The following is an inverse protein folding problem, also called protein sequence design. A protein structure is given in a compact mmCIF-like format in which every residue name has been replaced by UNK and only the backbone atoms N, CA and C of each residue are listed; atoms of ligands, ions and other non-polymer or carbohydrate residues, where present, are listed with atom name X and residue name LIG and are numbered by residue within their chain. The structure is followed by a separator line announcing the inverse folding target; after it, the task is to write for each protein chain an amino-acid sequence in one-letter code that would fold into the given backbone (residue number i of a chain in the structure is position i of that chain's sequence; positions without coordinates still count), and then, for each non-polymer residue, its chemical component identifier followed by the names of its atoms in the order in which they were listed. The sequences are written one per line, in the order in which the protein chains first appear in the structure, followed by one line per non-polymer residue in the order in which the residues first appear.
data_IF_022320919882
#
_entry.id   IF_022320919882
#
_cell.length_a   1.000
_cell.length_b   1.000
_cell.length_c   1.000
_cell.angle_alpha   90.00
_cell.angle_beta   90.00
_cell.angle_gamma   90.00
#
_symmetry.space_group_name_H-M   'P 1'
#
loop_
_entity.id
_entity.type
_entity.pdbx_description
1 polymer ?
#
# COMPACT_ATOMS: atom_id res chain seq x y z
N UNK A 1 -12.74 -8.08 6.17
CA UNK A 1 -11.81 -8.19 4.67
C UNK A 1 -10.59 -7.32 5.34
N UNK A 2 -9.23 -8.40 6.35
CA UNK A 2 -8.08 -7.82 6.64
C UNK A 2 -7.04 -7.36 5.85
N UNK A 3 -6.39 -6.36 6.02
CA UNK A 3 -5.13 -6.53 4.60
C UNK A 3 -3.89 -7.40 5.80
N UNK A 4 -3.50 -8.22 5.37
CA UNK A 4 -2.72 -8.78 6.49
C UNK A 4 -0.99 -8.43 5.66
N UNK A 5 -1.14 -7.78 4.85
CA UNK A 5 0.07 -8.22 3.86
C UNK A 5 0.10 -6.96 2.97
N UNK A 6 1.33 -5.57 3.13
CA UNK A 6 1.48 -4.85 2.37
C UNK A 6 3.04 -4.54 1.30
N UNK A 7 2.77 -5.10 0.16
CA UNK A 7 3.53 -4.47 -0.70
C UNK A 7 3.58 -3.00 -1.44
N UNK A 8 5.13 -2.78 -0.86
CA UNK A 8 5.73 -1.03 -0.94
C UNK A 8 6.91 -0.91 -2.25
N UNK A 9 6.51 -0.91 -3.22
CA UNK A 9 7.42 -0.53 -4.61
C UNK A 9 8.35 0.87 -4.64
N UNK A 10 9.68 0.68 -4.21
CA UNK A 10 10.42 1.97 -4.08
C UNK A 10 10.34 2.24 -5.32
N UNK A 11 10.72 3.91 -5.58
CA UNK A 11 10.91 4.57 -6.45
C UNK A 11 11.09 6.22 -6.19
N UNK A 12 12.39 7.27 -6.70
CA UNK A 12 13.04 8.32 -5.68
C UNK A 12 11.83 8.86 -4.98
N UNK A 13 10.77 9.12 -5.72
CA UNK A 13 9.39 9.97 -5.42
C UNK A 13 8.38 9.59 -5.21
N UNK A 14 7.91 8.45 -5.75
CA UNK A 14 7.06 7.55 -5.84
C UNK A 14 7.25 6.23 -5.66
N UNK A 15 6.28 6.02 -4.75
CA UNK A 15 5.50 4.50 -4.24
C UNK A 15 4.36 3.85 -4.83
N UNK A 16 4.66 2.97 -5.23
CA UNK A 16 3.53 1.45 -6.05
C UNK A 16 3.00 1.30 -4.36
N UNK A 17 1.85 0.97 -3.93
CA UNK A 17 1.48 0.16 -2.47
C UNK A 17 0.53 -0.39 -2.78
N UNK A 18 0.32 -1.94 -2.41
CA UNK A 18 -0.40 -3.21 -3.11
C UNK A 18 -0.71 -3.53 -1.57
N UNK A 19 -1.93 -4.28 -1.46
CA UNK A 19 -2.62 -5.09 -0.34
C UNK A 19 -3.15 -6.39 -0.34
N UNK A 20 -3.22 -7.30 -0.14
CA UNK A 20 -3.39 -8.48 0.10
C UNK A 20 -4.56 -9.31 1.64
N UNK A 21 -5.65 -9.60 1.02
CA UNK A 21 -6.33 -10.20 2.24
C UNK A 21 -5.80 -11.79 2.53
N UNK A 22 -6.28 -12.17 3.66
CA UNK A 22 -5.87 -13.73 3.82
C UNK A 22 -6.32 -14.74 3.27
N UNK A 23 -7.04 -14.29 2.08
CA UNK A 23 -7.24 -15.12 0.59
C UNK A 23 -6.23 -15.24 -0.19
N UNK A 24 -4.98 -14.14 0.04
CA UNK A 24 -4.19 -13.83 -1.14
C UNK A 24 -4.69 -12.87 -2.23
N UNK A 25 -6.01 -11.98 -1.94
CA UNK A 25 -6.48 -11.40 -3.08
C UNK A 25 -6.12 -10.03 -3.29
N UNK A 26 -5.48 -9.39 -4.27
CA UNK A 26 -4.89 -8.12 -3.61
C UNK A 26 -6.51 -7.23 -3.47
N UNK A 27 -6.40 -6.49 -2.62
CA UNK A 27 -7.61 -5.87 -1.74
C UNK A 27 -7.28 -4.25 -1.86
N UNK A 28 -6.22 -3.48 -1.91
CA UNK A 28 -5.63 -2.13 -1.78
C UNK A 28 -4.56 -2.39 -3.03
N UNK A 29 -4.94 -1.26 -4.24
CA UNK A 29 -4.19 -0.96 -5.21
C UNK A 29 -3.81 0.46 -5.28
N UNK A 30 -2.30 0.88 -5.05
CA UNK A 30 -2.25 2.51 -5.22
C UNK A 30 -1.33 2.69 -6.00
N UNK A 31 -0.57 2.42 -7.18
CA UNK A 31 0.07 2.76 -8.32
C UNK A 31 0.92 3.88 -8.25
N UNK A 32 0.60 4.91 -7.23
CA UNK A 32 1.38 6.31 -7.45
C UNK A 32 0.97 6.71 -6.12
N UNK A 33 1.98 6.84 -4.84
CA UNK A 33 1.84 7.16 -4.18
C UNK A 33 2.77 8.03 -3.94
N UNK A 34 2.86 9.70 -3.42
CA UNK A 34 3.97 10.65 -3.63
C UNK A 34 4.48 10.29 -2.43
N UNK A 35 5.66 10.71 -2.00
CA UNK A 35 6.58 10.66 -0.72
C UNK A 35 5.82 11.16 0.34
N UNK A 36 5.09 12.29 0.28
CA UNK A 36 5.10 13.17 1.36
C UNK A 36 3.45 12.65 1.96
N UNK A 37 2.75 11.98 0.97
CA UNK A 37 1.66 11.26 1.10
C UNK A 37 1.58 9.31 1.56
N UNK A 38 2.52 8.63 1.52
CA UNK A 38 2.98 7.63 2.07
C UNK A 38 2.75 7.66 3.68
N UNK A 39 3.29 8.04 4.30
CA UNK A 39 2.68 8.12 5.81
C UNK A 39 1.38 8.15 5.97
N UNK A 40 1.07 8.87 5.41
CA UNK A 40 -0.69 8.99 5.55
C UNK A 40 -1.41 8.00 5.09
N UNK A 41 -0.95 7.69 3.89
CA UNK A 41 -1.59 6.10 3.53
C UNK A 41 -1.34 4.89 4.92
N UNK A 42 -0.10 5.08 5.41
CA UNK A 42 0.16 3.92 6.01
C UNK A 42 -0.66 3.67 7.68
N UNK A 43 -1.04 5.09 8.23
CA UNK A 43 -1.98 5.34 9.13
C UNK A 43 -3.20 4.43 8.78
N UNK A 44 -3.72 4.79 7.66
CA UNK A 44 -4.66 4.47 7.19
C UNK A 44 -5.13 3.14 7.36
N UNK A 45 -4.20 2.33 7.27
CA UNK A 45 -3.98 0.50 7.16
C UNK A 45 -4.44 0.05 8.73
N UNK A 46 -4.65 1.13 9.70
CA UNK A 46 -4.71 0.44 11.03
C UNK A 46 -6.05 -0.22 11.32
#
# INVERSE_FOLDING_TARGET
MSIITVGIDLAKNIFAVHGVDDNGKVVLVKPKVARDKLLELVRRLR
#
